data_IF_823515323693
#
_entry.id   IF_823515323693
#
_cell.length_a   1.000
_cell.length_b   1.000
_cell.length_c   1.000
_cell.angle_alpha   90.00
_cell.angle_beta   90.00
_cell.angle_gamma   90.00
#
_symmetry.space_group_name_H-M   'P 1'
#
loop_
_entity.id
_entity.type
_entity.pdbx_description
1 polymer ?
#
# COMPACT_ATOMS: atom_id res chain seq x y z
N UNK A 1 -32.86 -4.04 -33.70
CA UNK A 1 -31.65 -2.35 -33.76
C UNK A 1 -32.61 -1.31 -33.26
N UNK A 2 -32.29 -0.46 -32.97
CA UNK A 2 -32.54 0.32 -31.69
C UNK A 2 -33.33 1.46 -32.45
N UNK A 3 -33.93 2.52 -31.60
CA UNK A 3 -34.66 3.42 -31.78
C UNK A 3 -34.19 4.60 -32.66
N UNK A 4 -34.29 5.41 -33.31
CA UNK A 4 -33.15 6.54 -33.20
C UNK A 4 -33.41 7.73 -32.71
N UNK A 5 -34.22 7.70 -31.62
CA UNK A 5 -34.45 8.82 -30.51
C UNK A 5 -33.45 8.06 -29.48
N UNK A 6 -33.27 6.76 -29.55
CA UNK A 6 -32.07 6.47 -28.11
C UNK A 6 -30.47 6.29 -28.86
N UNK A 7 -30.25 6.33 -30.26
CA UNK A 7 -29.02 6.56 -31.06
C UNK A 7 -28.71 8.31 -31.13
N UNK A 8 -29.67 9.01 -31.00
CA UNK A 8 -29.69 10.79 -30.98
C UNK A 8 -28.92 10.62 -29.68
N UNK A 9 -29.89 10.31 -28.94
CA UNK A 9 -29.72 10.50 -27.09
C UNK A 9 -27.89 10.28 -26.76
N UNK A 10 -27.65 9.08 -27.48
CA UNK A 10 -26.30 8.69 -27.36
C UNK A 10 -25.01 9.54 -27.89
N UNK A 11 -25.36 9.59 -29.50
CA UNK A 11 -24.89 10.38 -29.94
C UNK A 11 -24.73 11.81 -29.45
N UNK A 12 -25.83 12.27 -28.72
CA UNK A 12 -25.55 13.74 -28.32
C UNK A 12 -24.88 13.75 -26.94
N UNK A 13 -24.72 12.54 -26.01
CA UNK A 13 -24.08 12.28 -25.20
C UNK A 13 -22.48 12.67 -25.20
N UNK A 14 -22.31 11.88 -26.27
CA UNK A 14 -21.09 11.86 -26.54
C UNK A 14 -20.27 13.30 -27.04
N UNK A 15 -21.17 13.64 -27.88
CA UNK A 15 -21.14 14.79 -28.40
C UNK A 15 -20.65 15.91 -26.91
N UNK A 16 -21.31 16.14 -26.43
CA UNK A 16 -21.17 16.93 -25.21
C UNK A 16 -19.80 16.53 -24.28
N UNK A 17 -19.59 15.41 -24.59
CA UNK A 17 -18.07 14.64 -23.83
C UNK A 17 -16.88 15.23 -24.54
N UNK A 18 -17.12 15.14 -26.09
CA UNK A 18 -16.41 16.02 -26.69
C UNK A 18 -15.74 17.52 -26.74
N UNK A 19 -17.19 18.04 -26.37
CA UNK A 19 -16.69 19.16 -26.54
C UNK A 19 -15.80 20.28 -25.11
N UNK A 20 -16.15 18.82 -23.79
CA UNK A 20 -15.63 19.45 -22.29
C UNK A 20 -14.10 19.23 -22.84
N UNK A 21 -13.46 20.70 -22.90
CA UNK A 21 -11.89 20.60 -22.92
C UNK A 21 -11.55 19.92 -21.69
N UNK A 22 -10.53 18.81 -22.10
CA UNK A 22 -10.25 18.12 -20.85
C UNK A 22 -8.49 18.72 -20.34
N UNK A 23 -8.13 19.31 -21.21
CA UNK A 23 -6.40 20.34 -20.36
C UNK A 23 -7.07 21.15 -19.85
N UNK A 24 -8.49 21.80 -19.54
CA UNK A 24 -8.73 22.86 -18.72
C UNK A 24 -9.23 22.13 -17.63
N UNK A 25 -10.04 20.21 -17.94
CA UNK A 25 -9.83 19.47 -16.62
C UNK A 25 -9.11 19.33 -15.70
N UNK A 26 -7.91 19.27 -16.48
CA UNK A 26 -6.48 18.82 -15.65
C UNK A 26 -5.99 19.69 -14.93
N UNK A 27 -5.91 20.83 -15.27
CA UNK A 27 -5.43 21.91 -14.53
C UNK A 27 -5.57 23.25 -14.50
N UNK A 28 -5.92 24.05 -13.94
CA UNK A 28 -6.20 25.38 -13.50
C UNK A 28 -5.35 26.16 -12.68
N UNK A 29 -4.05 26.52 -13.05
CA UNK A 29 -3.55 27.31 -11.88
C UNK A 29 -3.84 28.45 -11.12
N UNK A 30 -4.65 29.04 -12.45
CA UNK A 30 -5.77 30.28 -11.50
C UNK A 30 -6.67 30.40 -10.54
N UNK A 31 -7.21 29.15 -10.92
CA UNK A 31 -8.95 28.70 -10.21
C UNK A 31 -8.82 28.07 -8.91
N UNK A 32 -7.82 27.24 -8.93
CA UNK A 32 -7.06 25.41 -8.48
C UNK A 32 -6.33 25.81 -7.17
N UNK A 33 -5.14 26.54 -7.80
CA UNK A 33 -3.81 27.07 -6.84
C UNK A 33 -3.19 25.30 -7.38
N UNK A 34 -2.60 25.27 -6.07
CA UNK A 34 -1.51 23.81 -5.99
C UNK A 34 -2.66 22.86 -6.65
N UNK A 35 -4.30 22.82 -6.38
CA UNK A 35 -4.76 21.54 -6.70
C UNK A 35 -5.18 20.95 -8.37
N UNK A 36 -4.90 20.04 -8.63
CA UNK A 36 -5.03 19.73 -9.90
C UNK A 36 -5.64 18.06 -10.29
N UNK A 37 -6.40 17.97 -11.36
CA UNK A 37 -7.07 16.04 -11.68
C UNK A 37 -5.63 15.63 -12.76
N UNK A 38 -4.55 15.71 -12.46
CA UNK A 38 -3.85 15.47 -13.24
C UNK A 38 -3.80 13.65 -13.15
N UNK A 39 -4.21 13.15 -11.90
CA UNK A 39 -4.68 11.63 -11.70
C UNK A 39 -5.52 11.37 -12.52
N UNK A 40 -6.60 12.25 -13.14
CA UNK A 40 -7.52 11.59 -13.94
C UNK A 40 -7.42 11.66 -15.46
N UNK A 41 -6.80 12.14 -16.04
CA UNK A 41 -5.86 12.17 -17.43
C UNK A 41 -6.13 11.15 -17.92
N UNK A 42 -4.94 10.10 -17.58
CA UNK A 42 -5.87 8.59 -18.32
C UNK A 42 -7.14 8.25 -18.65
N UNK A 43 -7.91 8.47 -17.31
CA UNK A 43 -9.07 8.34 -17.84
C UNK A 43 -9.89 9.34 -18.73
N UNK A 44 -9.82 10.59 -18.61
CA UNK A 44 -10.16 11.43 -19.91
C UNK A 44 -10.14 11.16 -20.86
N UNK A 45 -8.59 10.86 -20.82
CA UNK A 45 -8.30 9.85 -22.53
C UNK A 45 -9.01 8.74 -23.42
N UNK A 46 -9.51 7.85 -22.22
CA UNK A 46 -10.45 7.00 -22.60
C UNK A 46 -11.84 7.24 -22.96
N UNK A 47 -12.10 8.39 -21.87
CA UNK A 47 -13.49 8.75 -22.20
C UNK A 47 -13.91 9.57 -23.35
N UNK A 48 -12.75 9.89 -23.98
CA UNK A 48 -12.64 11.00 -25.60
C UNK A 48 -12.48 9.72 -26.83
N UNK A 49 -11.92 8.79 -26.50
CA UNK A 49 -11.28 7.86 -27.28
C UNK A 49 -12.99 7.05 -27.60
N UNK A 50 -13.50 6.59 -26.31
CA UNK A 50 -15.55 6.09 -26.47
C UNK A 50 -16.45 6.88 -27.09
N UNK A 51 -15.92 8.22 -26.56
CA UNK A 51 -17.00 9.06 -27.21
C UNK A 51 -16.87 9.53 -28.77
N UNK A 52 -15.50 9.68 -29.11
CA UNK A 52 -15.05 9.60 -30.84
C UNK A 52 -15.73 8.22 -31.14
N UNK A 53 -15.45 6.74 -31.07
CA UNK A 53 -15.88 5.51 -31.43
C UNK A 53 -17.38 5.53 -31.34
N UNK A 54 -18.13 5.64 -30.39
CA UNK A 54 -19.54 5.94 -30.50
C UNK A 54 -20.24 6.95 -30.82
N UNK A 55 -19.40 8.12 -31.30
CA UNK A 55 -20.30 9.06 -32.14
C UNK A 55 -20.13 8.83 -33.78
N UNK A 56 -19.17 8.17 -34.10
CA UNK A 56 -19.33 7.16 -35.25
C UNK A 56 -19.56 6.36 -36.02
N UNK A 57 -19.78 5.09 -34.72
CA UNK A 57 -20.01 3.60 -35.27
C UNK A 57 -21.69 3.74 -35.87
N UNK A 58 -21.85 2.74 -36.47
CA UNK A 58 -23.20 2.25 -36.56
C UNK A 58 -23.75 1.59 -35.68
N UNK A 59 -24.63 2.42 -34.41
CA UNK A 59 -24.83 1.80 -33.00
C UNK A 59 -26.18 1.79 -33.07
N UNK A 60 -26.84 1.74 -34.20
CA UNK A 60 -28.21 1.80 -35.16
C UNK A 60 -28.70 0.18 -34.86
N UNK A 61 -27.73 -0.77 -35.25
CA UNK A 61 -27.86 -2.12 -35.60
C UNK A 61 -28.14 -2.66 -33.90
N UNK A 62 -27.50 -2.13 -32.96
CA UNK A 62 -27.83 -2.89 -31.40
C UNK A 62 -28.90 -2.92 -31.14
N UNK A 63 -29.40 -3.96 -30.25
CA UNK A 63 -30.38 -3.68 -29.49
C UNK A 63 -30.36 -2.42 -28.64
N UNK A 64 -32.21 -1.76 -28.32
CA UNK A 64 -32.35 -0.64 -27.81
C UNK A 64 -31.42 -0.91 -26.28
N UNK A 65 -31.54 -1.73 -25.69
CA UNK A 65 -31.19 -2.16 -24.15
C UNK A 65 -29.44 -1.77 -23.98
N UNK A 66 -28.81 -2.14 -25.18
CA UNK A 66 -27.03 -1.62 -25.32
C UNK A 66 -27.05 -0.32 -25.50
N UNK A 67 -27.98 0.20 -26.68
CA UNK A 67 -27.35 1.42 -26.85
C UNK A 67 -28.16 2.70 -25.37
N UNK A 68 -29.39 1.96 -25.03
CA UNK A 68 -29.33 2.56 -23.54
C UNK A 68 -28.90 2.85 -22.42
N UNK A 69 -27.53 1.21 -22.50
CA UNK A 69 -26.84 1.67 -21.19
C UNK A 69 -25.74 1.90 -21.94
N UNK A 70 -24.97 2.12 -23.32
CA UNK A 70 -24.17 3.02 -23.51
C UNK A 70 -24.58 4.46 -23.45
N UNK A 71 -25.91 5.20 -23.56
CA UNK A 71 -25.97 6.49 -23.30
C UNK A 71 -26.37 6.64 -21.71
N UNK A 72 -26.84 5.89 -21.15
CA UNK A 72 -26.40 6.12 -19.67
C UNK A 72 -25.39 6.03 -19.09
N UNK A 73 -24.44 4.91 -19.21
CA UNK A 73 -22.71 5.46 -18.56
C UNK A 73 -21.98 6.29 -19.27
N UNK A 74 -22.04 6.94 -20.90
CA UNK A 74 -21.71 7.95 -21.36
C UNK A 74 -21.92 9.31 -20.85
N UNK A 75 -23.75 9.65 -20.48
CA UNK A 75 -23.87 10.49 -19.61
C UNK A 75 -23.32 10.39 -18.17
N UNK A 76 -23.28 9.49 -17.48
CA UNK A 76 -22.67 9.56 -15.98
C UNK A 76 -20.80 10.34 -16.10
N UNK A 77 -20.36 10.11 -17.33
CA UNK A 77 -19.08 10.19 -17.21
C UNK A 77 -19.12 11.92 -17.64
N UNK A 78 -19.98 12.30 -18.46
CA UNK A 78 -20.23 13.84 -19.23
C UNK A 78 -20.34 14.25 -17.31
N UNK A 79 -21.10 14.19 -16.93
CA UNK A 79 -21.89 14.80 -15.45
C UNK A 79 -20.49 14.71 -14.24
N UNK A 80 -19.56 13.63 -14.35
CA UNK A 80 -18.43 13.79 -13.54
C UNK A 80 -17.35 14.76 -14.64
N UNK A 81 -17.17 15.02 -15.47
CA UNK A 81 -16.52 16.07 -16.30
C UNK A 81 -16.90 17.25 -15.91
N UNK A 82 -18.39 17.32 -15.98
CA UNK A 82 -19.22 18.88 -15.51
C UNK A 82 -18.72 19.21 -14.42
N UNK A 83 -18.77 17.69 -13.26
CA UNK A 83 -18.29 18.37 -11.71
C UNK A 83 -16.97 18.86 -11.17
N UNK A 84 -16.21 18.03 -12.24
CA UNK A 84 -14.56 18.39 -12.20
C UNK A 84 -14.26 19.95 -12.75
N UNK A 85 -15.24 20.12 -13.80
CA UNK A 85 -15.54 21.56 -14.18
C UNK A 85 -15.98 22.61 -13.40
N UNK A 86 -16.74 22.35 -12.71
CA UNK A 86 -17.52 23.40 -11.30
C UNK A 86 -16.32 23.25 -10.32
N UNK A 87 -15.87 22.31 -10.18
CA UNK A 87 -14.68 22.45 -8.78
C UNK A 87 -14.30 24.09 -8.57
N UNK A 88 -14.76 24.20 -7.06
CA UNK A 88 -13.69 25.11 -6.49
C UNK A 88 -12.89 25.37 -5.15
N UNK A 89 -12.34 26.15 -4.67
CA UNK A 89 -11.16 25.78 -3.81
C UNK A 89 -12.12 26.33 -2.35
N UNK A 90 -13.16 26.92 -2.61
CA UNK A 90 -14.11 27.93 -1.43
C UNK A 90 -14.87 26.57 -0.74
N UNK A 91 -13.93 25.52 -0.24
CA UNK A 91 -14.76 24.44 0.21
C UNK A 91 -13.85 24.38 1.71
N UNK A 92 -14.40 23.59 2.78
CA UNK A 92 -13.46 23.32 4.20
C UNK A 92 -12.32 22.54 3.55
N UNK A 93 -12.82 21.49 2.61
CA UNK A 93 -11.07 20.12 2.32
C UNK A 93 -11.34 20.11 0.68
N UNK A 94 -10.73 21.12 0.07
CA UNK A 94 -11.08 21.19 -1.55
C UNK A 94 -10.18 19.82 -1.57
N UNK A 95 -9.18 19.34 -1.34
CA UNK A 95 -8.06 18.72 -1.62
C UNK A 95 -8.74 16.97 -1.69
N UNK A 96 -9.46 16.72 -0.94
CA UNK A 96 -10.54 15.60 -0.47
C UNK A 96 -11.30 15.47 -1.54
N UNK A 97 -11.80 16.70 -1.80
CA UNK A 97 -13.11 16.29 -2.59
C UNK A 97 -12.42 16.12 -4.06
N UNK A 98 -11.48 17.30 -4.62
CA UNK A 98 -10.72 17.30 -6.37
C UNK A 98 -10.34 15.49 -6.09
N UNK A 99 -9.74 15.10 -4.93
CA UNK A 99 -10.11 12.89 -5.01
C UNK A 99 -10.80 12.47 -4.72
N UNK A 100 -11.98 12.52 -4.92
CA UNK A 100 -13.29 11.98 -4.96
C UNK A 100 -13.93 12.13 -6.20
N UNK A 101 -13.04 13.34 -6.83
CA UNK A 101 -13.69 13.72 -7.96
C UNK A 101 -13.14 12.71 -9.29
N UNK A 102 -12.33 12.63 -8.75
CA UNK A 102 -11.25 11.36 -9.20
C UNK A 102 -11.01 10.52 -9.78
N UNK A 103 -11.58 9.57 -8.25
CA UNK A 103 -12.21 8.49 -8.23
C UNK A 103 -13.79 8.13 -8.84
N UNK A 104 -14.45 9.41 -8.77
CA UNK A 104 -15.96 9.28 -9.47
C UNK A 104 -15.69 9.05 -10.68
N UNK A 105 -14.80 9.93 -11.54
CA UNK A 105 -14.87 10.35 -13.00
C UNK A 105 -13.94 8.79 -13.26
N UNK A 106 -12.85 8.04 -12.77
CA UNK A 106 -12.01 6.98 -12.90
C UNK A 106 -13.41 5.42 -12.64
N UNK A 107 -14.48 5.63 -11.81
CA UNK A 107 -15.67 4.48 -11.71
C UNK A 107 -16.35 4.60 -12.95
N UNK A 108 -17.05 5.85 -13.30
CA UNK A 108 -18.05 5.93 -14.79
C UNK A 108 -17.12 5.99 -16.11
N UNK A 109 -15.71 6.14 -15.85
CA UNK A 109 -15.28 5.71 -17.42
C UNK A 109 -15.16 4.43 -17.20
N UNK A 110 -14.94 3.81 -16.19
CA UNK A 110 -14.75 2.06 -16.26
C UNK A 110 -15.92 1.57 -16.92
N UNK A 111 -16.91 1.99 -16.31
CA UNK A 111 -18.23 1.68 -16.39
C UNK A 111 -18.96 1.38 -17.99
N UNK A 112 -18.50 3.05 -18.49
CA UNK A 112 -18.69 2.69 -19.86
C UNK A 112 -17.85 1.86 -20.78
N UNK A 113 -16.28 2.00 -20.07
CA UNK A 113 -15.43 0.60 -21.11
C UNK A 113 -15.77 -0.32 -20.72
N UNK A 114 -16.51 -0.75 -19.76
CA UNK A 114 -17.15 -2.08 -19.27
C UNK A 114 -17.95 -2.31 -20.18
N UNK A 115 -19.20 -1.38 -20.74
CA UNK A 115 -19.97 -1.80 -21.34
C UNK A 115 -20.02 -1.98 -22.78
N UNK A 116 -18.92 -0.89 -23.33
CA UNK A 116 -18.15 -0.54 -24.62
C UNK A 116 -17.45 -1.59 -25.06
N UNK A 117 -16.57 -2.75 -24.37
CA UNK A 117 -15.74 -3.48 -24.66
C UNK A 117 -16.17 -4.44 -25.90
N UNK A 118 -16.95 -5.23 -25.45
CA UNK A 118 -17.79 -5.97 -26.06
C UNK A 118 -18.09 -5.74 -27.65
N UNK A 119 -18.61 -4.53 -27.64
CA UNK A 119 -19.95 -3.33 -28.64
C UNK A 119 -18.65 -2.87 -29.76
N UNK A 120 -17.37 -2.32 -29.44
CA UNK A 120 -16.65 -1.62 -30.54
C UNK A 120 -16.19 -2.80 -31.78
N UNK A 121 -15.82 -3.90 -31.22
CA UNK A 121 -15.27 -4.65 -32.33
C UNK A 121 -16.53 -5.04 -33.33
N UNK A 122 -17.60 -5.66 -32.85
CA UNK A 122 -19.03 -5.81 -33.90
C UNK A 122 -19.55 -4.56 -34.14
N UNK A 123 -19.32 -3.10 -34.00
CA UNK A 123 -19.97 -2.05 -34.25
C UNK A 123 -18.83 -2.32 -35.48
N UNK A 124 -17.35 -2.04 -35.41
CA UNK A 124 -16.27 -2.06 -35.75
C UNK A 124 -16.15 -2.73 -37.49
N UNK A 125 -16.45 -3.86 -37.33
CA UNK A 125 -16.97 -4.59 -38.33
C UNK A 125 -17.95 -4.07 -39.21
N UNK A 126 -19.11 -3.94 -38.54
CA UNK A 126 -20.11 -2.96 -39.29
C UNK A 126 -19.86 -2.00 -40.11
N UNK A 127 -18.87 -1.41 -39.63
CA UNK A 127 -18.92 -0.20 -40.53
C UNK A 127 -17.87 -0.29 -41.83
N UNK A 128 -17.19 -1.50 -42.20
CA UNK A 128 -16.74 -1.65 -43.39
C UNK A 128 -15.29 -1.58 -43.55
N UNK A 129 -14.80 -1.81 -42.34
CA UNK A 129 -13.19 -1.32 -42.47
C UNK A 129 -12.24 -2.70 -42.52
N UNK A 130 -12.76 -4.10 -43.19
CA UNK A 130 -12.80 -5.47 -43.29
C UNK A 130 -11.43 -5.49 -44.38
N UNK A 131 -11.75 -4.79 -45.91
CA UNK A 131 -10.25 -4.97 -46.33
C UNK A 131 -9.49 -4.31 -45.99
N UNK A 132 -9.26 -3.54 -45.21
CA UNK A 132 -8.27 -2.58 -44.92
C UNK A 132 -7.82 -3.01 -43.95
N UNK A 133 -8.61 -4.03 -42.65
CA UNK A 133 -7.76 -4.50 -41.66
C UNK A 133 -7.77 -5.79 -41.25
N UNK A 134 -8.28 -6.93 -42.39
CA UNK A 134 -8.26 -8.06 -42.50
C UNK A 134 -6.66 -8.08 -42.49
N UNK A 135 -6.05 -7.55 -43.18
CA UNK A 135 -4.43 -7.49 -43.54
C UNK A 135 -3.72 -6.85 -42.69
N UNK A 136 -4.43 -6.06 -41.60
CA UNK A 136 -3.45 -5.52 -40.47
C UNK A 136 -4.16 -6.35 -39.15
N UNK A 137 -4.72 -7.17 -39.19
CA UNK A 137 -5.43 -8.46 -37.91
C UNK A 137 -4.54 -9.38 -38.16
N UNK A 138 -4.25 -10.09 -39.66
CA UNK A 138 -3.27 -11.04 -39.72
C UNK A 138 -1.81 -10.53 -39.71
N UNK A 139 -2.02 -9.27 -40.08
CA UNK A 139 -0.74 -8.58 -39.74
C UNK A 139 -0.39 -8.82 -38.16
N UNK A 140 -1.03 -8.74 -37.42
CA UNK A 140 -1.07 -8.48 -35.72
C UNK A 140 -1.58 -9.97 -35.04
N UNK A 141 -1.72 -10.81 -35.86
CA UNK A 141 -1.76 -12.10 -35.10
C UNK A 141 -0.74 -12.96 -35.44
N UNK A 142 -0.09 -12.39 -36.39
CA UNK A 142 1.08 -12.84 -36.79
C UNK A 142 2.10 -12.55 -35.81
N UNK A 143 2.04 -11.30 -35.76
CA UNK A 143 2.73 -10.41 -34.79
C UNK A 143 2.15 -10.64 -32.86
N UNK A 144 1.26 -11.42 -32.83
CA UNK A 144 1.22 -11.62 -31.50
C UNK A 144 1.41 -13.03 -31.04
N UNK A 145 1.11 -13.92 -32.11
CA UNK A 145 1.66 -15.15 -32.21
C UNK A 145 3.18 -15.23 -31.95
N UNK A 146 4.32 -14.14 -32.86
CA UNK A 146 5.59 -13.98 -32.60
C UNK A 146 5.51 -13.42 -30.72
N UNK A 147 4.58 -12.44 -30.90
CA UNK A 147 4.85 -12.26 -29.19
C UNK A 147 4.84 -13.47 -28.00
N UNK A 148 3.67 -14.16 -28.43
CA UNK A 148 3.28 -14.97 -27.48
C UNK A 148 4.17 -15.83 -27.27
N UNK A 149 5.17 -16.26 -28.20
CA UNK A 149 6.07 -17.73 -28.36
C UNK A 149 7.62 -16.82 -27.84
N UNK A 150 7.75 -15.39 -28.02
CA UNK A 150 8.37 -14.91 -27.05
C UNK A 150 8.51 -14.33 -25.99
N UNK A 151 6.72 -13.63 -25.75
CA UNK A 151 6.50 -14.12 -24.33
C UNK A 151 6.46 -14.81 -23.54
N UNK A 152 6.07 -16.86 -24.31
CA UNK A 152 6.55 -17.53 -23.38
C UNK A 152 7.90 -18.21 -23.21
N UNK A 153 8.65 -17.93 -23.84
CA UNK A 153 10.38 -17.53 -23.71
C UNK A 153 10.79 -16.89 -22.68
N UNK A 154 10.44 -15.74 -22.15
CA UNK A 154 10.32 -14.36 -21.62
C UNK A 154 10.01 -14.90 -20.24
N UNK A 155 8.77 -15.50 -20.33
CA UNK A 155 8.35 -16.04 -18.94
C UNK A 155 9.09 -16.78 -18.46
N UNK A 156 9.80 -17.85 -19.11
CA UNK A 156 10.29 -19.05 -18.69
C UNK A 156 11.55 -18.37 -18.45
N UNK A 157 12.45 -17.61 -18.90
CA UNK A 157 13.34 -17.10 -18.44
C UNK A 157 13.28 -15.85 -17.24
N UNK A 158 11.91 -15.45 -17.06
CA UNK A 158 12.07 -14.51 -15.67
C UNK A 158 11.38 -15.41 -14.24
N UNK A 159 10.64 -16.52 -14.92
CA UNK A 159 10.82 -17.70 -13.63
C UNK A 159 11.94 -18.07 -13.17
N UNK A 160 12.62 -17.96 -14.21
CA UNK A 160 14.03 -18.35 -13.50
C UNK A 160 14.88 -17.57 -12.92
N UNK A 161 14.90 -16.76 -13.73
CA UNK A 161 15.48 -15.52 -12.60
C UNK A 161 14.90 -15.61 -11.36
N UNK A 162 13.41 -15.34 -11.30
CA UNK A 162 12.81 -15.20 -9.91
C UNK A 162 13.16 -16.42 -8.84
N UNK A 163 13.42 -17.78 -9.24
CA UNK A 163 14.03 -18.68 -8.52
C UNK A 163 15.33 -18.29 -8.24
N UNK A 164 15.80 -17.91 -9.50
CA UNK A 164 17.50 -17.31 -8.89
C UNK A 164 17.65 -16.20 -8.04
N UNK A 165 16.79 -15.49 -7.87
CA UNK A 165 16.46 -14.09 -6.76
C UNK A 165 16.18 -14.28 -5.45
N UNK A 166 15.10 -15.83 -5.57
CA UNK A 166 14.86 -16.45 -4.29
C UNK A 166 15.81 -16.91 -3.44
N UNK A 167 16.32 -17.93 -4.43
CA UNK A 167 17.58 -18.62 -3.87
C UNK A 167 18.60 -17.21 -3.16
N UNK A 168 19.08 -16.26 -3.94
CA UNK A 168 19.90 -15.53 -3.39
C UNK A 168 19.31 -14.48 -2.18
N UNK A 169 17.88 -14.32 -2.48
CA UNK A 169 17.50 -13.43 -1.19
C UNK A 169 17.38 -14.64 0.32
N UNK A 170 16.78 -15.91 -0.12
CA UNK A 170 17.43 -17.33 1.17
C UNK A 170 18.52 -16.84 1.65
N UNK A 171 19.44 -16.89 0.80
CA UNK A 171 21.08 -16.63 1.26
C UNK A 171 21.70 -15.44 1.92
N UNK A 172 20.72 -14.43 1.61
CA UNK A 172 20.94 -13.20 2.22
C UNK A 172 20.11 -12.84 3.62
N UNK A 173 19.22 -13.60 3.55
CA UNK A 173 18.13 -13.77 4.76
C UNK A 173 19.04 -14.75 5.52
N UNK A 174 19.62 -15.81 5.27
CA UNK A 174 20.42 -16.76 5.96
C UNK A 174 21.63 -16.13 6.78
N UNK A 175 22.43 -15.37 5.94
CA UNK A 175 23.41 -14.61 6.48
C UNK A 175 23.11 -13.41 7.04
N UNK A 176 21.94 -12.96 6.92
CA UNK A 176 21.55 -11.57 7.73
C UNK A 176 20.58 -12.15 8.65
N UNK A 177 20.07 -12.94 8.94
CA UNK A 177 19.38 -13.44 10.42
C UNK A 177 20.44 -14.16 11.07
N UNK A 178 21.78 -14.87 10.81
CA UNK A 178 22.67 -14.91 11.46
C UNK A 178 23.50 -14.38 11.74
N UNK A 179 23.93 -12.70 11.20
CA UNK A 179 24.61 -11.88 11.53
C UNK A 179 23.76 -10.54 12.83
N UNK A 180 22.25 -10.81 12.82
CA UNK A 180 21.69 -10.23 14.09
C UNK A 180 21.15 -11.05 15.24
N UNK A 181 21.50 -12.47 15.22
CA UNK A 181 21.25 -12.94 16.32
C UNK A 181 22.53 -13.04 16.90
N UNK A 182 23.57 -12.84 16.66
CA UNK A 182 25.13 -12.99 16.76
C UNK A 182 25.18 -11.98 17.68
N UNK A 183 25.28 -10.56 16.64
CA UNK A 183 25.39 -9.03 17.61
C UNK A 183 23.85 -8.95 18.83
N UNK A 184 23.49 -9.13 18.47
CA UNK A 184 22.16 -9.54 19.58
C UNK A 184 22.80 -9.88 20.96
N UNK A 185 23.09 -11.27 20.67
CA UNK A 185 23.88 -12.14 21.72
C UNK A 185 25.07 -11.78 22.43
N UNK A 186 26.13 -10.88 21.80
CA UNK A 186 27.19 -10.23 22.21
C UNK A 186 26.96 -9.16 23.00
N UNK A 187 25.83 -8.30 22.24
CA UNK A 187 25.20 -7.23 23.09
C UNK A 187 24.97 -7.61 24.17
N UNK A 188 23.93 -8.34 24.37
CA UNK A 188 23.08 -9.29 25.51
C UNK A 188 23.92 -9.32 27.29
N UNK A 189 24.90 -10.31 26.34
CA UNK A 189 25.99 -10.85 26.83
C UNK A 189 26.85 -9.95 27.88
N UNK A 190 27.02 -8.71 27.24
CA UNK A 190 28.09 -7.98 27.96
C UNK A 190 27.26 -7.31 28.82
N UNK A 191 26.08 -6.80 28.54
CA UNK A 191 25.08 -5.66 29.61
C UNK A 191 24.57 -6.72 30.50
N UNK A 192 24.50 -8.06 30.52
CA UNK A 192 23.96 -9.00 31.48
C UNK A 192 25.82 -8.68 32.54
N UNK A 193 26.87 -8.95 32.14
CA UNK A 193 27.76 -9.34 32.26
C UNK A 193 28.33 -8.34 33.35
N UNK A 194 27.52 -7.30 33.22
CA UNK A 194 28.33 -5.74 33.70
C UNK A 194 27.32 -5.53 34.68
N UNK A 195 26.20 -6.01 34.66
CA UNK A 195 25.38 -6.35 35.58
C UNK A 195 25.41 -7.09 36.69
N UNK A 196 25.77 -8.14 36.38
CA UNK A 196 26.03 -9.26 37.48
C UNK A 196 27.66 -8.95 37.91
N UNK A 197 28.21 -8.30 37.27
CA UNK A 197 29.41 -7.95 38.16
C UNK A 197 29.08 -6.87 39.24
N UNK A 198 28.44 -5.84 38.70
CA UNK A 198 27.46 -4.81 40.00
C UNK A 198 26.95 -5.61 41.25
N UNK A 199 25.88 -6.74 41.13
CA UNK A 199 25.21 -7.21 41.87
C UNK A 199 26.73 -8.49 43.01
N UNK A 200 27.20 -8.95 42.16
CA UNK A 200 28.73 -9.33 42.66
C UNK A 200 29.47 -8.47 44.04
N UNK A 201 29.41 -7.24 43.43
CA UNK A 201 30.35 -5.75 44.18
C UNK A 201 29.47 -5.55 45.49
N UNK A 202 27.80 -5.22 44.73
CA UNK A 202 26.79 -4.91 46.22
C UNK A 202 26.49 -6.19 47.07
N UNK A 203 26.83 -6.98 46.48
CA UNK A 203 26.21 -8.49 47.28
C UNK A 203 27.44 -8.51 48.06
N UNK A 204 28.35 -9.10 47.93
CA UNK A 204 29.90 -8.86 48.81
C UNK A 204 30.19 -7.86 49.30
N UNK A 205 29.41 -6.63 49.24
CA UNK A 205 30.00 -5.64 50.09
C UNK A 205 28.70 -5.43 51.32
N UNK A 206 27.72 -5.67 50.83
CA UNK A 206 26.48 -6.09 51.95
C UNK A 206 26.91 -7.08 53.02
N UNK A 207 27.34 -8.29 52.45
CA UNK A 207 27.42 -9.14 52.97
C UNK A 207 28.99 -9.06 54.13
N UNK A 208 29.77 -8.13 53.80
CA UNK A 208 31.05 -7.79 54.67
C UNK A 208 30.31 -6.95 55.39
N UNK A 209 29.73 -5.87 55.11
CA UNK A 209 29.24 -4.80 56.12
C UNK A 209 28.63 -5.81 57.46
N UNK A 210 27.47 -6.63 57.00
CA UNK A 210 27.05 -7.54 57.83
C UNK A 210 27.51 -8.45 58.87
N UNK A 211 28.32 -8.90 58.06
CA UNK A 211 29.60 -9.80 59.12
C UNK A 211 30.44 -8.15 60.12
N UNK A 212 30.71 -7.13 59.48
CA UNK A 212 31.54 -6.53 60.52
C UNK A 212 30.39 -5.73 61.29
N UNK A 213 29.04 -6.09 61.02
CA UNK A 213 27.81 -5.07 62.11
C UNK A 213 27.61 -6.13 63.12
N UNK A 214 27.63 -7.88 62.52
CA UNK A 214 27.48 -8.92 63.61
C UNK A 214 28.72 -8.63 64.72
N UNK A 215 29.88 -8.72 64.13
CA UNK A 215 30.91 -8.55 65.15
C UNK A 215 31.28 -7.67 65.83
N UNK A 216 30.62 -6.37 65.34
CA UNK A 216 30.73 -5.10 66.31
C UNK A 216 29.63 -5.11 67.28
N UNK A 217 28.53 -5.76 66.89
CA UNK A 217 27.31 -5.99 67.70
C UNK A 217 27.64 -6.59 69.09
N UNK A 218 28.72 -8.06 68.48
CA UNK A 218 29.75 -8.80 69.94
C UNK A 218 30.11 -8.34 70.32
N UNK A 219 31.26 -7.33 69.89
CA UNK A 219 32.09 -6.71 70.67
C UNK A 219 31.75 -5.84 71.91
N UNK A 220 31.05 -4.68 71.10
CA UNK A 220 30.58 -3.51 71.81
C UNK A 220 28.69 -3.43 72.68
N UNK A 221 28.06 -4.39 72.72
CA UNK A 221 27.28 -4.35 72.78
C UNK A 221 27.11 -5.37 73.94
N UNK A 222 27.12 -4.60 75.50
CA UNK A 222 26.50 -5.20 76.60
C UNK A 222 25.01 -5.50 76.92
N UNK A 223 25.58 -6.79 77.64
CA UNK A 223 24.37 -7.45 77.71
C UNK A 223 23.51 -6.90 78.90
N UNK A 224 21.95 -6.89 78.40
CA UNK A 224 21.01 -6.20 79.64
C UNK A 224 21.10 -6.47 80.70
N UNK A 225 21.19 -6.14 82.28
CA UNK A 225 21.28 -5.85 83.29
C UNK A 225 20.45 -6.97 84.14
N UNK A 226 19.50 -7.20 82.90
CA UNK A 226 18.21 -8.69 84.00
C UNK A 226 18.53 -9.76 83.56
N UNK A 227 19.91 -10.11 82.36
CA UNK A 227 20.08 -11.12 81.70
C UNK A 227 20.07 -12.33 83.06
N UNK A 228 19.45 -13.45 82.42
CA UNK A 228 19.50 -14.43 83.15
C UNK A 228 21.12 -15.34 83.54
N UNK A 229 21.35 -15.94 84.29
CA UNK A 229 22.74 -17.10 84.57
C UNK A 229 23.10 -17.41 83.07
N UNK A 230 22.37 -18.66 82.61
CA UNK A 230 22.48 -19.32 81.50
C UNK A 230 23.08 -18.46 79.96
N UNK A 231 22.22 -17.29 79.90
CA UNK A 231 22.61 -16.51 78.74
C UNK A 231 24.04 -15.76 79.19
N UNK A 232 24.03 -15.58 80.30
CA UNK A 232 25.09 -14.74 80.60
C UNK A 232 26.62 -15.70 80.39
N UNK A 233 26.34 -17.06 80.77
CA UNK A 233 27.44 -17.92 80.05
C UNK A 233 28.16 -18.13 78.91
N UNK A 234 26.74 -18.66 78.01
CA UNK A 234 26.52 -18.48 76.32
C UNK A 234 26.99 -17.36 75.95
N UNK A 235 26.90 -15.98 75.86
CA UNK A 235 27.28 -14.95 75.93
C UNK A 235 29.07 -14.86 75.76
N UNK A 236 29.43 -15.53 77.46
CA UNK A 236 30.43 -14.83 77.59
C UNK A 236 31.48 -16.30 76.50
N UNK A 237 31.18 -17.21 76.75
CA UNK A 237 31.46 -18.18 75.66
C UNK A 237 31.79 -17.84 74.26
N UNK A 238 30.74 -17.31 73.66
CA UNK A 238 30.80 -17.28 72.64
C UNK A 238 32.05 -15.73 72.24
N UNK A 239 32.04 -15.09 72.92
CA UNK A 239 33.04 -13.42 73.02
C UNK A 239 34.29 -14.51 72.91
N UNK A 240 34.61 -15.43 73.47
CA UNK A 240 36.20 -15.85 74.23
C UNK A 240 36.22 -16.71 72.61
N UNK A 241 35.20 -17.32 72.05
CA UNK A 241 35.67 -18.18 70.85
C UNK A 241 35.88 -17.47 69.27
N UNK A 242 35.39 -16.00 69.56
CA UNK A 242 35.05 -14.95 68.25
C UNK A 242 36.86 -14.15 68.19
N UNK A 243 37.35 -14.00 69.61
CA UNK A 243 38.34 -13.28 69.91
C UNK A 243 39.56 -13.89 69.72
N UNK A 244 39.42 -15.52 70.20
CA UNK A 244 40.77 -16.65 69.70
C UNK A 244 40.95 -16.74 68.07
#
# INVERSE_FOLDING_TARGET
>A
MASATVVDELKAACRQGLDINISRLIARPEEWGRINFEGAKASLQTATFLFEAFSTLPVDILPDQDVTSLRDNARAVVQQMQAIDKFGIATENPSNQAASLVDGLKGAVDGFQRVSFNLLPYLAYHRGDIQAKLALIESAVGKAEALYDDGKASIDAKAKLLDDALAAARTAAAKAGAAVFTQDFFGEADTLGNSAGKWLIAGTALAGAGMIAAVAALLWLQPPIEASTPYLIQYTVTKLVVVV
#
